data_IF_499641031380
#
_entry.id   IF_499641031380
#
_cell.length_a   1.000
_cell.length_b   1.000
_cell.length_c   1.000
_cell.angle_alpha   90.00
_cell.angle_beta   90.00
_cell.angle_gamma   90.00
#
_symmetry.space_group_name_H-M   'P 1'
#
loop_
_entity.id
_entity.type
_entity.pdbx_description
1 polymer ?
#
# COMPACT_ATOMS: atom_id res chain seq x y z
N UNK A 1 15.75 -3.07 11.51
CA UNK A 1 14.60 -3.39 11.75
C UNK A 1 14.57 -4.14 13.33
N UNK A 2 15.78 -5.25 13.68
CA UNK A 2 15.36 -5.62 14.91
C UNK A 2 15.97 -4.84 16.02
N UNK A 3 16.65 -4.14 15.87
CA UNK A 3 16.85 -3.02 17.07
C UNK A 3 15.83 -2.46 17.45
N UNK A 4 14.94 -1.65 16.86
CA UNK A 4 13.74 -0.62 16.89
C UNK A 4 12.65 -2.03 17.45
N UNK A 5 12.45 -3.04 16.74
CA UNK A 5 12.11 -4.13 17.60
C UNK A 5 12.06 -4.58 19.15
N UNK A 6 13.16 -4.51 19.45
CA UNK A 6 13.75 -4.41 20.69
C UNK A 6 13.74 -3.24 21.48
N UNK A 7 13.87 -2.16 21.05
CA UNK A 7 13.83 -1.08 21.65
C UNK A 7 12.15 -0.76 22.16
N UNK A 8 11.86 -1.08 21.32
CA UNK A 8 9.83 -0.49 21.49
C UNK A 8 9.39 -1.95 22.03
N UNK A 9 9.60 -2.62 22.67
CA UNK A 9 9.16 -4.07 22.87
C UNK A 9 8.09 -3.82 24.10
N UNK A 10 8.83 -3.26 25.01
CA UNK A 10 8.16 -3.56 26.14
C UNK A 10 6.82 -2.49 26.66
N UNK A 11 7.39 -1.24 25.01
CA UNK A 11 6.78 0.43 25.23
C UNK A 11 5.06 -1.04 24.47
N UNK A 12 5.06 -1.40 23.32
CA UNK A 12 4.22 -1.89 22.84
C UNK A 12 3.36 -2.51 23.64
N UNK A 13 3.97 -3.68 24.28
CA UNK A 13 3.48 -4.32 25.80
C UNK A 13 2.64 -4.12 26.39
N UNK A 14 3.24 -2.76 26.87
CA UNK A 14 2.74 -2.01 27.77
C UNK A 14 1.10 -1.30 27.01
N UNK A 15 1.34 -0.77 25.69
CA UNK A 15 0.07 -0.42 25.58
C UNK A 15 -0.81 -1.11 25.23
N UNK A 16 -0.55 -2.27 25.06
CA UNK A 16 -1.34 -3.27 24.52
C UNK A 16 -2.15 -4.10 25.97
N UNK A 17 -1.30 -4.12 27.09
CA UNK A 17 -2.11 -4.69 28.39
C UNK A 17 -3.10 -3.09 28.75
N UNK A 18 -2.44 -1.93 28.63
CA UNK A 18 -3.74 -0.87 29.28
C UNK A 18 -4.53 -0.65 28.17
N UNK A 19 -4.49 -0.87 27.12
CA UNK A 19 -5.28 -0.63 26.31
C UNK A 19 -5.78 -1.42 25.01
N UNK A 20 -6.67 -2.66 25.78
CA UNK A 20 -6.77 -4.00 25.41
C UNK A 20 -7.43 -3.83 23.91
N UNK A 21 -8.31 -2.82 23.89
CA UNK A 21 -9.31 -2.27 22.55
C UNK A 21 -9.26 -1.94 21.65
N UNK A 22 -8.14 -1.70 21.36
CA UNK A 22 -7.12 -0.77 20.44
C UNK A 22 -6.31 -1.72 19.68
N UNK A 23 -6.57 -1.62 18.78
CA UNK A 23 -5.53 -2.82 18.07
C UNK A 23 -4.58 -1.47 17.07
N UNK A 24 -3.07 -2.35 17.68
CA UNK A 24 -2.20 -1.56 17.23
C UNK A 24 -1.02 -2.38 16.35
N UNK A 25 -0.29 -1.95 15.51
CA UNK A 25 0.94 -2.27 14.41
C UNK A 25 1.72 -1.34 14.52
N UNK A 26 2.92 -2.22 14.66
CA UNK A 26 4.41 -1.40 14.45
C UNK A 26 5.36 -1.58 13.55
N UNK A 27 5.52 -0.35 12.78
CA UNK A 27 6.55 -1.06 11.74
C UNK A 27 7.77 -0.08 11.83
N UNK A 28 8.74 -0.59 12.36
CA UNK A 28 9.69 0.35 12.89
C UNK A 28 9.66 1.15 13.86
N UNK A 29 9.84 2.67 13.59
CA UNK A 29 9.67 3.99 14.04
C UNK A 29 7.94 4.51 13.86
N UNK A 30 7.36 3.61 12.61
CA UNK A 30 5.73 4.08 12.50
C UNK A 30 4.78 3.13 13.78
N UNK A 31 4.02 3.95 14.38
CA UNK A 31 3.16 3.25 14.80
C UNK A 31 1.60 3.46 14.41
N UNK A 32 0.74 2.30 14.35
CA UNK A 32 -0.26 2.41 13.58
C UNK A 32 -1.18 2.01 15.03
N UNK A 33 -2.68 2.75 15.05
CA UNK A 33 -4.05 2.42 15.98
C UNK A 33 -5.31 2.30 15.07
N UNK A 34 -5.94 0.96 15.85
CA UNK A 34 -7.34 1.50 15.20
C UNK A 34 -8.03 0.88 16.54
N UNK A 35 -9.80 1.44 16.40
CA UNK A 35 -10.02 1.64 17.35
C UNK A 35 -11.30 2.94 17.90
N UNK A 36 -12.17 2.83 18.47
CA UNK A 36 -13.05 3.51 18.57
C UNK A 36 -12.18 5.03 19.43
N UNK A 37 -13.15 5.94 19.42
CA UNK A 37 -12.00 7.55 18.96
C UNK A 37 -11.59 7.84 20.28
N UNK A 38 -12.55 7.23 21.17
CA UNK A 38 -12.13 7.83 23.09
C UNK A 38 -10.98 6.62 22.99
N UNK A 39 -11.02 5.02 22.95
CA UNK A 39 -9.92 4.57 23.47
C UNK A 39 -8.43 4.34 22.45
N UNK A 40 -8.66 5.52 21.44
CA UNK A 40 -7.68 5.68 20.25
C UNK A 40 -6.87 6.88 21.18
N UNK A 41 -8.14 7.69 22.01
CA UNK A 41 -7.51 9.02 22.75
C UNK A 41 -6.91 7.93 23.89
N UNK A 42 -7.49 7.58 24.71
CA UNK A 42 -6.60 6.30 25.80
C UNK A 42 -5.30 6.28 25.63
N UNK A 43 -5.30 5.72 24.19
CA UNK A 43 -4.24 4.80 23.51
C UNK A 43 -2.82 5.75 23.27
N UNK A 44 -3.65 7.03 23.02
CA UNK A 44 -2.80 8.49 22.43
C UNK A 44 -1.79 9.12 23.24
N UNK A 45 -2.78 9.08 24.27
CA UNK A 45 -2.50 10.03 25.71
C UNK A 45 -1.72 9.30 26.58
N UNK A 46 -1.52 7.82 26.30
CA UNK A 46 -1.04 7.16 27.37
C UNK A 46 0.73 7.10 26.45
N UNK A 47 0.50 7.05 25.14
CA UNK A 47 1.78 6.58 24.05
C UNK A 47 2.47 8.03 24.53
N UNK A 48 2.28 9.19 24.78
CA UNK A 48 2.75 10.42 24.96
C UNK A 48 3.55 10.44 26.25
N UNK A 49 2.89 9.96 27.34
CA UNK A 49 2.83 10.02 28.76
C UNK A 49 4.51 8.83 28.57
N UNK A 50 4.05 7.46 28.42
CA UNK A 50 4.67 6.86 28.73
C UNK A 50 6.45 6.76 27.40
N UNK A 51 5.91 6.74 26.32
CA UNK A 51 6.61 6.94 25.20
C UNK A 51 8.68 7.12 25.10
N UNK A 52 8.24 8.67 25.75
CA UNK A 52 9.60 8.80 26.09
C UNK A 52 10.57 8.14 26.73
N UNK A 53 9.89 7.26 27.64
CA UNK A 53 10.69 6.53 28.48
C UNK A 53 11.64 5.78 27.99
N UNK A 54 11.26 5.56 26.61
CA UNK A 54 11.70 4.36 25.57
C UNK A 54 12.06 4.94 24.24
N UNK A 55 11.87 5.90 24.38
CA UNK A 55 12.73 7.62 23.37
C UNK A 55 11.80 7.16 22.25
N UNK A 56 10.36 7.05 22.54
CA UNK A 56 9.21 7.16 21.11
C UNK A 56 8.57 8.75 21.62
N UNK A 57 8.54 9.71 20.83
CA UNK A 57 8.17 10.98 20.98
C UNK A 57 7.44 10.82 19.54
N UNK A 58 5.99 11.08 19.91
CA UNK A 58 4.89 11.04 19.00
C UNK A 58 5.30 12.48 18.59
N UNK A 59 4.59 12.56 17.16
CA UNK A 59 4.85 13.98 16.49
C UNK A 59 2.81 14.05 15.83
N UNK A 60 2.49 14.94 16.67
CA UNK A 60 1.37 15.30 16.32
C UNK A 60 0.95 15.82 15.01
N UNK A 61 1.50 16.91 14.26
CA UNK A 61 1.51 17.23 13.10
C UNK A 61 2.10 16.42 11.86
N UNK A 62 3.07 15.26 12.40
CA UNK A 62 3.19 14.02 11.25
C UNK A 62 1.85 12.89 11.59
N UNK A 63 0.97 12.91 12.84
CA UNK A 63 -0.01 11.78 12.77
C UNK A 63 -1.09 12.24 12.05
N UNK A 64 -1.84 11.36 11.46
CA UNK A 64 -3.45 11.57 10.65
C UNK A 64 -4.24 10.31 11.41
N UNK A 65 -5.00 11.16 11.66
CA UNK A 65 -6.75 10.53 12.17
C UNK A 65 -7.58 9.80 11.16
N UNK A 66 -7.74 8.74 10.73
CA UNK A 66 -8.39 8.43 9.19
C UNK A 66 -9.49 8.29 9.90
N UNK A 67 -11.21 8.60 9.98
CA UNK A 67 -12.09 8.45 10.32
C UNK A 67 -13.13 7.87 8.98
N UNK A 68 -13.93 6.59 9.42
CA UNK A 68 -14.49 5.76 8.59
C UNK A 68 -15.57 6.49 8.49
N UNK A 69 -16.18 7.45 9.08
CA UNK A 69 -17.39 8.26 8.94
C UNK A 69 -17.44 9.55 8.87
N UNK A 70 -18.02 10.47 8.49
CA UNK A 70 -18.09 11.82 8.58
C UNK A 70 -18.79 12.40 10.06
N UNK A 71 -19.41 11.55 10.58
CA UNK A 71 -20.47 11.49 11.62
C UNK A 71 -19.48 11.79 13.31
N UNK A 72 -18.46 11.05 12.45
CA UNK A 72 -17.48 11.32 14.04
C UNK A 72 -16.51 12.67 13.88
N UNK A 73 -16.52 13.75 12.76
CA UNK A 73 -16.02 14.85 12.88
C UNK A 73 -15.99 15.58 14.56
N UNK A 74 -17.08 15.91 14.65
CA UNK A 74 -17.48 17.03 15.79
C UNK A 74 -16.25 15.72 16.84
N UNK A 75 -16.52 14.63 17.26
CA UNK A 75 -15.78 14.38 18.32
C UNK A 75 -14.63 13.55 18.22
N UNK A 76 -14.08 13.59 16.53
CA UNK A 76 -12.88 13.46 16.44
C UNK A 76 -12.12 14.91 16.88
N UNK A 77 -12.52 16.56 16.67
CA UNK A 77 -12.21 17.13 16.58
C UNK A 77 -12.03 17.81 18.26
N UNK A 78 -13.38 17.36 18.83
CA UNK A 78 -13.19 17.44 20.32
C UNK A 78 -11.80 16.81 21.15
N UNK A 79 -11.69 15.44 20.77
CA UNK A 79 -10.63 14.50 21.27
C UNK A 79 -9.36 15.10 20.99
N UNK A 80 -9.26 15.17 19.28
CA UNK A 80 -7.83 15.75 18.89
C UNK A 80 -7.10 17.15 18.22
N UNK A 81 -8.35 17.61 18.07
CA UNK A 81 -8.45 19.21 17.40
C UNK A 81 -7.26 19.72 18.17
N UNK A 82 -6.73 20.07 19.72
CA UNK A 82 -5.69 20.70 19.87
C UNK A 82 -4.78 20.38 19.62
N UNK A 83 -4.34 18.93 19.46
CA UNK A 83 -3.02 18.06 19.60
C UNK A 83 -2.35 18.51 18.39
N UNK A 84 -2.53 19.02 17.10
CA UNK A 84 -2.71 19.44 15.43
C UNK A 84 -2.19 17.95 15.33
N UNK A 85 -2.95 17.08 15.16
CA UNK A 85 -3.21 16.32 14.75
C UNK A 85 -4.27 15.70 13.43
N UNK A 86 -3.69 15.89 12.07
CA UNK A 86 -4.69 15.99 10.57
C UNK A 86 -5.54 15.07 10.95
N UNK A 87 -6.61 15.26 10.84
CA UNK A 87 -7.90 14.55 10.73
C UNK A 87 -8.84 14.40 9.44
N UNK A 88 -9.13 13.20 9.08
CA UNK A 88 -9.58 13.38 7.44
C UNK A 88 -10.44 11.93 8.13
N UNK A 89 -11.92 12.46 6.61
CA UNK A 89 -12.43 11.57 6.44
C UNK A 89 -12.31 10.62 4.90
N UNK A 90 -11.26 11.19 4.10
CA UNK A 90 -10.77 10.59 3.18
C UNK A 90 -9.95 9.57 2.94
N UNK A 91 -8.95 9.66 3.53
CA UNK A 91 -8.08 8.69 3.64
C UNK A 91 -6.53 9.34 3.88
N UNK A 92 -5.35 8.15 4.09
CA UNK A 92 -4.09 8.57 4.60
C UNK A 92 -3.30 7.56 3.28
N UNK A 93 -1.83 8.27 2.91
CA UNK A 93 -1.04 7.18 2.66
C UNK A 93 -0.18 6.70 3.77
N UNK A 94 -0.16 5.72 3.74
CA UNK A 94 1.12 4.94 4.52
C UNK A 94 2.00 3.51 3.93
N UNK A 95 2.91 3.69 4.40
CA UNK A 95 3.64 2.48 3.95
C UNK A 95 4.16 2.46 2.61
N UNK A 96 3.46 3.16 1.36
CA UNK A 96 3.54 2.60 0.08
C UNK A 96 2.38 2.06 -0.09
N UNK A 97 0.84 1.95 0.98
CA UNK A 97 -0.70 1.33 0.75
C UNK A 97 -1.28 2.86 0.78
N UNK A 98 -2.41 2.67 0.81
CA UNK A 98 -3.14 3.51 1.49
C UNK A 98 -4.93 3.01 1.95
N UNK A 99 -5.25 4.13 2.70
CA UNK A 99 -5.97 3.28 3.86
C UNK A 99 -7.38 4.92 3.36
N UNK A 100 -8.51 4.53 3.41
CA UNK A 100 -9.36 5.58 3.19
C UNK A 100 -11.02 5.59 2.78
N UNK A 101 -11.78 5.57 1.86
CA UNK A 101 -13.00 5.74 1.79
C UNK A 101 -12.66 5.40 -0.06
N UNK A 102 -12.97 4.70 -0.95
CA UNK A 102 -13.12 4.19 -2.31
C UNK A 102 -12.49 5.52 -2.89
N UNK A 103 -13.44 5.92 -3.00
CA UNK A 103 -12.66 7.54 -4.00
C UNK A 103 -10.81 7.79 -4.01
N UNK A 104 -10.53 7.83 -2.62
CA UNK A 104 -9.34 7.83 -2.04
C UNK A 104 -8.34 6.66 -2.88
N UNK A 105 -9.11 5.35 -2.63
CA UNK A 105 -8.31 4.64 -3.02
C UNK A 105 -7.87 4.61 -4.21
N UNK A 106 -8.99 4.78 -4.84
CA UNK A 106 -9.38 4.81 -6.39
C UNK A 106 -8.37 5.36 -7.34
N UNK A 107 -8.15 7.12 -6.91
CA UNK A 107 -7.46 7.93 -6.73
C UNK A 107 -6.09 7.40 -6.87
N UNK A 108 -5.62 7.08 -5.88
CA UNK A 108 -4.52 6.89 -5.35
C UNK A 108 -3.89 5.33 -6.96
N UNK A 109 -4.83 4.83 -6.79
CA UNK A 109 -4.08 3.47 -7.46
C UNK A 109 -4.31 3.76 -9.17
N UNK A 110 -5.20 4.64 -9.73
CA UNK A 110 -5.12 5.09 -10.85
C UNK A 110 -3.88 5.74 -11.46
N UNK A 111 -3.41 6.64 -10.34
CA UNK A 111 -2.75 7.39 -10.67
C UNK A 111 -1.49 6.87 -10.58
N UNK A 112 -1.19 5.72 -10.25
CA UNK A 112 -0.05 4.49 -10.31
C UNK A 112 -0.27 4.09 -11.47
N UNK A 113 -1.16 3.60 -11.80
CA UNK A 113 -1.56 2.12 -12.92
C UNK A 113 -0.92 3.44 -13.85
N UNK A 114 -1.62 4.54 -14.44
CA UNK A 114 -1.22 5.67 -15.36
C UNK A 114 0.62 5.52 -15.70
N UNK A 115 1.41 5.74 -14.09
CA UNK A 115 2.67 5.86 -14.10
C UNK A 115 3.36 4.66 -14.93
N UNK A 116 2.94 3.48 -14.38
CA UNK A 116 2.88 2.11 -14.64
C UNK A 116 2.90 1.43 -16.22
N UNK A 117 1.74 2.71 -16.74
CA UNK A 117 2.18 1.85 -18.35
C UNK A 117 3.07 2.72 -19.18
N UNK A 118 3.01 4.28 -18.66
CA UNK A 118 3.98 5.03 -19.21
C UNK A 118 5.27 3.98 -19.36
N UNK A 119 5.40 3.38 -18.35
CA UNK A 119 6.93 2.84 -17.77
C UNK A 119 6.65 1.67 -18.72
N UNK A 120 6.00 1.06 -18.73
CA UNK A 120 5.58 -0.31 -19.90
C UNK A 120 5.42 -0.10 -21.16
N UNK A 121 5.24 1.25 -21.50
CA UNK A 121 5.54 1.57 -23.14
C UNK A 121 6.83 1.72 -23.03
N UNK A 122 7.57 2.11 -22.70
CA UNK A 122 9.04 2.89 -22.48
C UNK A 122 9.97 1.43 -22.63
N UNK A 123 9.60 0.68 -21.41
CA UNK A 123 10.17 -0.95 -21.58
C UNK A 123 9.81 -1.12 -22.65
N UNK A 124 8.66 -0.72 -23.39
CA UNK A 124 8.38 -1.67 -24.69
C UNK A 124 9.42 -1.26 -25.88
N UNK A 125 9.29 0.17 -25.90
CA UNK A 125 10.30 0.73 -26.68
C UNK A 125 11.97 0.00 -27.14
N UNK A 126 12.57 -0.09 -25.97
CA UNK A 126 13.38 -0.85 -25.24
C UNK A 126 14.26 -2.12 -25.64
N UNK A 127 12.73 -2.74 -25.61
CA UNK A 127 12.45 -4.22 -25.99
C UNK A 127 12.47 -4.69 -27.56
N UNK A 128 12.22 -3.45 -28.10
CA UNK A 128 12.25 -3.81 -30.04
C UNK A 128 13.65 -4.01 -30.19
N UNK A 129 14.91 -3.69 -29.27
CA UNK A 129 16.06 -3.34 -29.85
C UNK A 129 16.78 -4.50 -28.63
N UNK A 130 16.38 -4.51 -27.55
CA UNK A 130 16.89 -5.54 -26.39
C UNK A 130 16.58 -5.95 -25.47
N UNK A 131 15.11 -7.20 -26.32
CA UNK A 131 13.75 -7.84 -25.81
C UNK A 131 14.80 -8.88 -24.23
N UNK A 132 15.57 -8.95 -24.60
CA UNK A 132 16.36 -9.71 -22.98
C UNK A 132 16.37 -8.94 -21.46
N UNK A 133 17.13 -7.89 -22.18
CA UNK A 133 17.19 -6.80 -20.84
C UNK A 133 16.04 -6.62 -20.62
N UNK A 134 15.26 -6.58 -21.47
CA UNK A 134 13.50 -5.49 -21.21
C UNK A 134 12.90 -6.86 -20.49
N UNK A 135 12.88 -7.84 -20.82
CA UNK A 135 12.11 -8.89 -20.07
C UNK A 135 12.85 -9.03 -18.54
N UNK A 136 14.22 -8.92 -18.50
CA UNK A 136 14.62 -8.93 -16.86
C UNK A 136 14.20 -7.60 -16.01
N UNK A 137 14.19 -6.53 -16.74
CA UNK A 137 13.78 -5.25 -15.92
C UNK A 137 12.32 -4.96 -15.65
N UNK A 138 11.63 -6.33 -16.28
CA UNK A 138 10.46 -5.89 -16.07
C UNK A 138 9.96 -7.40 -15.08
N UNK A 139 10.80 -8.11 -14.92
CA UNK A 139 10.13 -9.71 -14.28
C UNK A 139 10.61 -9.26 -12.56
N UNK A 140 11.82 -8.59 -12.88
CA UNK A 140 12.86 -8.30 -11.57
C UNK A 140 11.98 -6.88 -10.68
N UNK A 141 12.44 -6.07 -12.09
CA UNK A 141 12.40 -4.72 -11.04
C UNK A 141 10.83 -4.05 -11.03
N UNK A 142 10.13 -4.22 -11.89
CA UNK A 142 8.68 -3.73 -12.52
C UNK A 142 7.46 -4.68 -12.01
N UNK A 143 7.49 -5.40 -12.32
CA UNK A 143 6.18 -6.14 -11.85
C UNK A 143 5.62 -6.41 -10.10
N UNK A 144 7.14 -6.35 -9.44
CA UNK A 144 7.23 -6.24 -8.42
C UNK A 144 6.17 -4.78 -7.57
N UNK A 145 6.35 -3.84 -8.54
CA UNK A 145 5.47 -2.54 -8.20
C UNK A 145 4.50 -2.69 -8.02
N UNK A 146 3.52 -2.73 -8.43
CA UNK A 146 1.92 -3.28 -8.34
C UNK A 146 1.60 -4.49 -7.68
N UNK A 147 2.16 -5.56 -7.47
CA UNK A 147 2.25 -6.61 -6.68
C UNK A 147 2.13 -6.45 -4.74
N UNK A 148 3.12 -5.19 -4.67
CA UNK A 148 2.59 -4.76 -3.18
C UNK A 148 1.20 -3.78 -3.35
N UNK A 149 0.61 -2.90 -4.19
CA UNK A 149 -0.36 -2.66 -4.45
C UNK A 149 -2.14 -3.52 -4.33
N UNK A 150 -1.75 -4.84 -5.14
CA UNK A 150 -2.85 -5.51 -5.20
C UNK A 150 -2.83 -6.63 -3.64
N UNK A 151 -1.74 -6.42 -2.78
CA UNK A 151 -1.64 -7.07 -1.73
C UNK A 151 -2.21 -6.54 -1.03
N UNK A 152 -2.40 -4.74 -0.90
CA UNK A 152 -2.14 -4.20 0.28
C UNK A 152 -3.67 -3.27 0.53
N UNK A 153 -3.78 -3.12 -1.25
CA UNK A 153 -5.48 -2.63 -1.30
C UNK A 153 -6.33 -3.55 -1.69
N UNK A 154 -7.71 -3.26 -0.88
CA UNK A 154 -8.90 -4.16 -1.74
C UNK A 154 -9.17 -3.42 -2.30
N UNK A 155 -10.24 -4.73 -3.38
CA UNK A 155 -11.29 -4.59 -4.81
C UNK A 155 -10.97 -3.33 -5.64
N UNK A 156 -9.26 -3.39 -5.59
CA UNK A 156 -8.90 -2.59 -6.80
C UNK A 156 -8.87 -3.28 -7.93
N UNK A 157 -8.69 -4.89 -8.54
CA UNK A 157 -8.29 -5.75 -9.54
C UNK A 157 -8.98 -4.91 -10.51
N UNK A 158 -10.05 -4.24 -11.12
CA UNK A 158 -10.81 -3.90 -12.46
C UNK A 158 -9.88 -2.67 -12.71
N UNK A 159 -9.32 -2.10 -11.75
CA UNK A 159 -8.24 -0.42 -12.30
C UNK A 159 -7.05 -0.95 -13.11
N UNK A 160 -6.75 -2.15 -13.36
CA UNK A 160 -5.91 -2.73 -13.61
C UNK A 160 -5.61 -3.21 -15.11
N UNK A 161 -6.71 -2.45 -15.75
CA UNK A 161 -6.85 -3.65 -17.22
C UNK A 161 -5.96 -2.52 -17.74
N UNK A 162 -6.09 -1.34 -17.83
CA UNK A 162 -5.00 -0.40 -18.72
C UNK A 162 -3.89 -1.15 -18.67
N UNK A 163 -3.20 -1.12 -17.84
CA UNK A 163 -1.86 -1.84 -16.96
C UNK A 163 -1.49 -3.32 -18.10
N UNK A 164 -2.43 -3.71 -17.91
CA UNK A 164 -2.47 -5.82 -18.57
C UNK A 164 -2.86 -5.06 -20.56
N UNK A 165 -3.57 -4.16 -20.74
CA UNK A 165 -3.78 -3.85 -21.82
C UNK A 165 -2.24 -3.35 -22.60
N UNK A 166 -1.23 -2.30 -22.24
CA UNK A 166 0.10 -2.12 -22.06
C UNK A 166 0.95 -3.07 -22.30
N UNK A 167 0.88 -4.27 -20.90
CA UNK A 167 1.63 -5.12 -21.19
C UNK A 167 1.31 -6.12 -22.29
N UNK A 168 0.48 -6.49 -22.86
CA UNK A 168 -0.40 -7.56 -23.98
C UNK A 168 -0.29 -6.87 -25.11
N UNK A 169 -0.36 -5.79 -25.09
CA UNK A 169 -0.47 -5.18 -26.45
C UNK A 169 0.87 -4.60 -27.15
N UNK A 170 1.52 -4.03 -26.02
CA UNK A 170 2.64 -3.17 -26.79
C UNK A 170 3.92 -4.54 -25.98
N UNK A 171 4.27 -4.41 -24.79
CA UNK A 171 5.50 -5.03 -24.40
C UNK A 171 5.84 -6.70 -25.15
N UNK A 172 4.97 -7.41 -24.25
CA UNK A 172 4.99 -8.92 -25.04
C UNK A 172 5.29 -8.26 -26.40
N UNK A 173 4.50 -8.28 -27.26
CA UNK A 173 4.63 -8.20 -28.57
C UNK A 173 6.34 -7.61 -29.20
N UNK A 174 6.65 -6.50 -28.41
CA UNK A 174 7.92 -5.82 -28.59
C UNK A 174 9.51 -7.28 -28.34
N UNK A 175 8.98 -7.87 -27.03
CA UNK A 175 10.29 -8.99 -26.63
C UNK A 175 9.98 -10.08 -27.39
N UNK A 176 8.48 -10.64 -27.99
CA UNK A 176 8.71 -11.79 -28.50
C UNK A 176 9.21 -11.43 -30.52
N UNK A 177 8.74 -10.36 -30.36
CA UNK A 177 9.12 -9.99 -32.29
C UNK A 177 8.03 -10.00 -33.28
N UNK A 178 6.92 -10.21 -32.66
CA UNK A 178 5.72 -10.92 -33.30
C UNK A 178 4.31 -10.57 -32.08
N UNK A 179 3.31 -10.42 -32.60
CA UNK A 179 1.83 -10.36 -31.59
C UNK A 179 1.07 -11.36 -31.44
N UNK A 180 0.95 -12.08 -30.27
CA UNK A 180 0.59 -13.09 -29.73
C UNK A 180 -0.80 -13.53 -29.84
N UNK A 181 -0.76 -14.83 -29.92
CA UNK A 181 -2.43 -15.19 -30.02
C UNK A 181 -3.03 -15.36 -28.37
N UNK A 182 -3.94 -15.20 -27.81
CA UNK A 182 -4.28 -15.49 -26.80
C UNK A 182 -4.17 -16.44 -25.94
N UNK A 183 -4.06 -18.11 -26.80
CA UNK A 183 -3.50 -18.75 -25.88
C UNK A 183 -1.74 -18.51 -25.67
N UNK A 184 -1.27 -18.07 -26.53
CA UNK A 184 0.13 -17.74 -25.98
C UNK A 184 0.28 -16.75 -24.89
N UNK A 185 -0.35 -15.86 -25.23
CA UNK A 185 -0.82 -14.82 -23.67
C UNK A 185 -0.67 -14.97 -22.81
N UNK A 186 -1.61 -16.36 -22.31
CA UNK A 186 -1.74 -17.15 -21.35
C UNK A 186 -0.87 -17.80 -20.85
N UNK A 187 -0.34 -18.60 -22.15
CA UNK A 187 0.82 -19.47 -22.01
C UNK A 187 2.33 -18.51 -20.98
N UNK A 188 2.43 -17.25 -21.77
CA UNK A 188 3.53 -16.29 -21.30
C UNK A 188 3.31 -15.82 -19.71
N UNK A 189 1.93 -15.69 -19.64
CA UNK A 189 1.65 -15.40 -18.35
C UNK A 189 1.91 -16.10 -17.04
N UNK A 190 1.74 -17.71 -17.22
CA UNK A 190 1.86 -18.48 -16.97
C UNK A 190 3.47 -18.60 -16.67
N UNK A 191 4.75 -18.92 -17.44
CA UNK A 191 5.49 -18.70 -17.46
C UNK A 191 6.49 -17.75 -16.84
N UNK A 192 6.02 -16.41 -17.06
CA UNK A 192 6.51 -15.33 -15.93
C UNK A 192 5.62 -15.56 -14.67
N UNK A 193 4.73 -16.27 -13.97
CA UNK A 193 4.29 -16.70 -13.24
C UNK A 193 4.90 -17.85 -12.05
N UNK A 194 4.98 -18.77 -12.93
CA UNK A 194 5.83 -19.81 -12.24
C UNK A 194 7.00 -19.98 -11.60
N UNK A 195 7.59 -18.67 -11.63
CA UNK A 195 8.90 -17.93 -10.77
C UNK A 195 8.21 -18.18 -9.38
N UNK A 196 7.53 -17.84 -8.79
CA UNK A 196 7.15 -17.93 -7.29
C UNK A 196 5.01 -17.90 -6.98
N UNK A 197 4.62 -19.02 -6.71
CA UNK A 197 2.99 -19.02 -6.73
C UNK A 197 2.61 -17.47 -5.84
N UNK A 198 1.82 -17.50 -6.73
CA UNK A 198 0.61 -16.42 -6.53
C UNK A 198 0.28 -14.78 -6.85
N UNK A 199 -0.91 -14.92 -7.37
CA UNK A 199 -1.50 -13.92 -7.86
C UNK A 199 -1.70 -13.37 -9.08
N UNK A 200 -2.38 -13.74 -10.28
CA UNK A 200 -3.37 -13.64 -11.01
C UNK A 200 -4.44 -14.06 -11.19
N UNK A 201 -5.68 -14.28 -10.30
CA UNK A 201 -6.40 -14.88 -10.31
C UNK A 201 -7.67 -13.58 -10.49
N UNK A 202 -7.51 -12.81 -11.67
CA UNK A 202 -8.31 -11.60 -11.86
C UNK A 202 -9.06 -11.83 -13.13
N UNK A 203 -8.59 -12.73 -13.83
CA UNK A 203 -9.35 -13.18 -15.28
C UNK A 203 -10.25 -14.25 -15.61
N UNK A 204 -10.67 -15.05 -14.62
CA UNK A 204 -11.51 -16.01 -14.49
C UNK A 204 -12.85 -15.87 -13.63
N UNK A 205 -13.59 -14.59 -14.49
CA UNK A 205 -15.34 -14.78 -14.46
C UNK A 205 -15.80 -13.52 -15.83
#
# INVERSE_FOLDING_TARGET
>A
MAKYALGTRDLILRLKQECEHVVQVWYADDGNAGGRLRLLKEWWDLLNRIGPQYGVFPKPTKTNLVLKDSTLLPLAEELFGEYGVKITTEGNRQIGAVIGNEAFKHEFVTSKIEKWVLDVNQLADIAKEEPQAALSAFNVGMSQRWKFIQRTVKDIGHLFQPLEDAIHGNLMPAICGRVLSDSERRLVALLLWSGKKGYFRFLQN
#
